data_IF_230303529330
#
_entry.id   IF_230303529330
#
_cell.length_a   1.000
_cell.length_b   1.000
_cell.length_c   1.000
_cell.angle_alpha   90.00
_cell.angle_beta   90.00
_cell.angle_gamma   90.00
#
_symmetry.space_group_name_H-M   'P 1'
#
loop_
_entity.id
_entity.type
_entity.pdbx_description
1 polymer ?
#
# COMPACT_ATOMS: atom_id res chain seq x y z
N UNK A 1 -7.67 -0.56 14.88
CA UNK A 1 -7.16 0.47 14.31
C UNK A 1 -7.90 2.22 15.18
N UNK A 2 -7.21 2.46 15.65
CA UNK A 2 -7.77 3.95 16.45
C UNK A 2 -7.12 5.22 15.90
N UNK A 3 -7.86 5.69 15.07
CA UNK A 3 -7.08 6.72 14.31
C UNK A 3 -7.33 8.03 14.82
N UNK A 4 -6.13 8.78 14.77
CA UNK A 4 -5.86 10.20 15.54
C UNK A 4 -6.43 10.91 14.44
N UNK A 5 -7.36 11.67 14.64
CA UNK A 5 -7.94 12.64 13.41
C UNK A 5 -7.56 13.78 13.56
N UNK A 6 -6.66 14.18 14.71
CA UNK A 6 -5.94 15.55 15.12
C UNK A 6 -5.47 15.94 13.19
N UNK A 7 -4.35 14.45 12.70
CA UNK A 7 -3.99 14.41 11.60
C UNK A 7 -4.95 15.37 10.56
N UNK A 8 -6.43 14.85 10.61
CA UNK A 8 -7.44 15.28 8.73
C UNK A 8 -7.97 16.53 9.72
N UNK A 9 -7.87 17.27 10.99
CA UNK A 9 -8.55 18.46 11.44
C UNK A 9 -10.05 18.29 10.85
N UNK A 10 -10.83 19.14 10.03
CA UNK A 10 -11.71 19.53 9.64
C UNK A 10 -11.89 17.92 8.68
N UNK A 11 -11.41 17.15 7.90
CA UNK A 11 -11.18 16.48 7.01
C UNK A 11 -11.55 14.81 7.83
N UNK A 12 -11.67 14.96 9.19
CA UNK A 12 -11.76 13.74 10.35
C UNK A 12 -12.29 12.64 9.19
N UNK A 13 -13.68 13.05 9.19
CA UNK A 13 -14.94 12.16 8.51
C UNK A 13 -14.35 11.79 6.92
N UNK A 14 -13.51 12.24 6.37
CA UNK A 14 -13.00 12.05 5.06
C UNK A 14 -11.84 10.80 5.24
N UNK A 15 -11.02 11.15 6.32
CA UNK A 15 -10.16 10.01 6.85
C UNK A 15 -10.84 8.50 7.02
N UNK A 16 -12.24 8.97 7.92
CA UNK A 16 -12.45 7.77 8.63
C UNK A 16 -12.91 6.93 7.37
N UNK A 17 -14.10 7.34 6.48
CA UNK A 17 -14.44 7.02 4.96
C UNK A 17 -13.08 5.95 4.05
N UNK A 18 -12.13 6.85 3.95
CA UNK A 18 -10.93 6.27 3.56
C UNK A 18 -10.35 5.33 3.79
N UNK A 19 -10.36 4.90 5.06
CA UNK A 19 -9.92 3.75 6.12
C UNK A 19 -11.17 2.39 5.82
N UNK A 20 -12.27 2.83 6.03
CA UNK A 20 -13.49 2.11 5.71
C UNK A 20 -13.56 1.23 4.15
N UNK A 21 -13.34 2.45 3.45
CA UNK A 21 -13.14 1.75 1.90
C UNK A 21 -12.10 1.35 1.82
N UNK A 22 -11.20 1.31 2.23
CA UNK A 22 -9.63 0.34 2.10
C UNK A 22 -9.76 -0.39 2.64
N UNK A 23 -10.88 -0.82 4.40
CA UNK A 23 -10.97 -2.08 4.91
C UNK A 23 -12.18 -3.11 3.75
N UNK A 24 -12.86 -2.87 3.24
CA UNK A 24 -13.52 -3.29 2.10
C UNK A 24 -12.59 -3.66 0.93
N UNK A 25 -12.06 -2.48 0.46
CA UNK A 25 -11.20 -3.32 -0.48
C UNK A 25 -10.48 -4.51 -0.06
N UNK A 26 -9.68 -4.34 0.53
CA UNK A 26 -8.42 -5.09 1.64
C UNK A 26 -9.39 -6.97 1.55
N UNK A 27 -10.94 -7.06 2.45
CA UNK A 27 -11.50 -8.22 2.73
C UNK A 27 -11.94 -8.70 1.30
N UNK A 28 -12.35 -7.87 0.07
CA UNK A 28 -12.47 -7.90 -1.10
C UNK A 28 -11.34 -9.15 -1.91
N UNK A 29 -10.25 -8.33 -2.10
CA UNK A 29 -8.94 -9.08 -2.38
C UNK A 29 -8.51 -10.09 -2.01
N UNK A 30 -8.94 -10.24 -0.75
CA UNK A 30 -8.29 -11.50 0.26
C UNK A 30 -9.44 -12.49 0.03
N UNK A 31 -10.29 -12.34 0.48
CA UNK A 31 -11.62 -13.77 -0.23
C UNK A 31 -11.77 -14.04 -1.82
N UNK A 32 -10.53 -13.30 -2.64
CA UNK A 32 -10.58 -13.24 -4.22
C UNK A 32 -9.15 -14.17 -4.13
N UNK A 33 -8.39 -13.36 -4.06
CA UNK A 33 -6.71 -14.28 -4.07
C UNK A 33 -5.72 -13.96 -3.51
N UNK A 34 -6.34 -14.01 -2.14
CA UNK A 34 -5.68 -14.40 -0.85
C UNK A 34 -4.57 -13.67 -0.34
N UNK A 35 -4.51 -12.48 -0.51
CA UNK A 35 -3.64 -11.06 -0.37
C UNK A 35 -2.96 -11.29 0.89
N UNK A 36 -4.01 -11.33 2.18
CA UNK A 36 -3.28 -11.53 3.65
C UNK A 36 -2.67 -12.80 3.55
N UNK A 37 -2.17 -13.70 2.42
CA UNK A 37 -1.47 -15.11 2.62
C UNK A 37 -0.22 -15.16 1.49
N UNK A 38 -0.72 -14.08 0.52
CA UNK A 38 0.28 -14.31 -0.78
C UNK A 38 1.35 -13.67 -0.53
N UNK A 39 2.95 -14.37 -0.71
CA UNK A 39 3.80 -13.50 -1.31
C UNK A 39 3.69 -12.18 -1.77
N UNK A 40 4.67 -11.40 -1.71
CA UNK A 40 5.03 -10.30 -2.25
C UNK A 40 6.72 -10.25 -3.20
N UNK A 41 6.39 -9.25 -3.92
CA UNK A 41 7.48 -8.29 -4.55
C UNK A 41 7.36 -7.02 -5.06
N UNK A 42 7.65 -5.96 -4.61
CA UNK A 42 8.03 -4.60 -5.30
C UNK A 42 8.59 -4.33 -5.98
N UNK A 43 8.91 -4.00 -7.28
CA UNK A 43 9.83 -3.37 -8.25
C UNK A 43 9.60 -1.72 -8.62
N UNK A 44 9.85 -1.36 -7.94
CA UNK A 44 9.81 -0.05 -7.59
C UNK A 44 10.32 0.85 -9.15
N UNK A 45 10.86 0.29 -9.92
CA UNK A 45 11.62 0.69 -10.81
C UNK A 45 10.79 0.70 -11.92
N UNK A 46 10.23 -0.69 -12.05
CA UNK A 46 9.30 -0.87 -13.21
C UNK A 46 7.69 -0.25 -12.44
N UNK A 47 7.65 -0.03 -11.24
CA UNK A 47 6.60 0.09 -10.63
C UNK A 47 6.03 -0.24 -10.06
N UNK A 48 5.74 -2.03 -10.14
CA UNK A 48 4.68 -2.89 -10.38
C UNK A 48 5.22 -3.32 -8.50
N UNK A 49 4.04 -3.70 -7.89
CA UNK A 49 3.74 -5.08 -6.63
C UNK A 49 3.29 -6.08 -7.41
N UNK A 50 3.75 -7.48 -7.23
CA UNK A 50 3.27 -8.42 -7.10
C UNK A 50 2.81 -9.40 -6.43
N UNK A 51 1.96 -10.19 -6.14
CA UNK A 51 1.51 -10.79 -5.26
C UNK A 51 1.38 -12.37 -6.02
N UNK A 52 1.75 -13.27 -5.12
CA UNK A 52 1.85 -15.12 -5.35
C UNK A 52 1.09 -15.18 -4.58
N UNK A 53 0.04 -16.23 -4.74
CA UNK A 53 -0.71 -16.59 -3.45
C UNK A 53 -0.26 -18.63 -4.65
N UNK A 54 -1.18 -19.19 -3.58
CA UNK A 54 -1.17 -20.58 -4.05
C UNK A 54 -1.36 -21.06 -5.19
N UNK A 55 -2.83 -20.69 -5.88
CA UNK A 55 -3.41 -20.88 -7.36
C UNK A 55 -3.18 -19.57 -8.30
N UNK A 56 -3.02 -18.47 -7.58
CA UNK A 56 -3.18 -17.00 -8.40
C UNK A 56 -1.85 -16.13 -7.85
N UNK A 57 -1.82 -15.60 -9.00
CA UNK A 57 -0.95 -14.51 -8.91
C UNK A 57 -1.39 -12.93 -9.59
N UNK A 58 -1.80 -12.03 -8.77
CA UNK A 58 -2.12 -10.66 -8.97
C UNK A 58 -0.42 -10.11 -9.54
N UNK A 59 -0.54 -9.04 -10.95
CA UNK A 59 0.56 -8.48 -11.04
C UNK A 59 -0.49 -6.80 -11.21
N UNK A 60 -0.23 -5.92 -10.36
CA UNK A 60 -0.51 -4.46 -10.26
C UNK A 60 0.33 -3.12 -10.63
N UNK A 61 -0.12 -1.66 -10.62
CA UNK A 61 0.62 -1.07 -10.48
C UNK A 61 0.63 -0.18 -9.32
N UNK A 62 2.35 0.07 -8.31
CA UNK A 62 2.83 0.21 -7.21
C UNK A 62 2.68 1.99 -7.32
N UNK A 63 2.55 2.31 -6.00
CA UNK A 63 2.86 3.82 -5.56
C UNK A 63 3.26 3.60 -4.55
N UNK A 64 4.09 4.04 -3.48
CA UNK A 64 4.64 4.33 -2.76
C UNK A 64 3.92 5.51 -1.51
N UNK A 65 3.33 5.03 -0.28
CA UNK A 65 2.96 6.42 0.09
C UNK A 65 3.86 6.59 0.99
N UNK A 66 4.68 6.29 1.83
CA UNK A 66 5.80 6.48 2.63
C UNK A 66 6.58 5.21 3.28
N UNK A 67 7.12 5.22 4.34
CA UNK A 67 8.18 4.10 5.23
C UNK A 67 7.96 4.42 6.82
N UNK A 68 7.24 3.67 7.04
CA UNK A 68 7.24 3.61 9.05
C UNK A 68 8.35 3.05 9.36
N UNK A 69 9.21 3.71 10.64
CA UNK A 69 10.42 3.42 11.23
C UNK A 69 9.36 2.92 12.21
N UNK A 70 9.53 1.11 12.82
CA UNK A 70 8.93 0.65 14.12
C UNK A 70 9.81 1.56 15.28
N UNK A 71 10.93 1.35 15.01
CA UNK A 71 11.65 1.88 16.75
C UNK A 71 11.30 3.36 16.92
N UNK A 72 11.31 4.53 16.07
CA UNK A 72 11.26 5.31 16.19
C UNK A 72 10.14 5.95 15.97
N UNK A 73 8.90 5.19 15.92
CA UNK A 73 7.65 5.70 15.66
C UNK A 73 7.46 6.74 14.73
N UNK A 74 8.08 6.92 13.86
CA UNK A 74 8.49 7.92 12.69
C UNK A 74 7.91 7.09 11.26
N UNK A 75 6.97 8.37 10.28
CA UNK A 75 6.89 8.30 9.13
C UNK A 75 7.10 9.32 8.49
N UNK A 76 7.87 8.57 6.84
CA UNK A 76 8.97 9.46 6.05
C UNK A 76 8.10 9.36 4.74
N UNK A 77 7.61 10.43 4.36
CA UNK A 77 6.55 10.30 3.11
C UNK A 77 7.37 9.96 2.15
N UNK A 78 6.74 9.35 1.27
CA UNK A 78 7.23 8.72 -0.32
C UNK A 78 7.62 10.16 -1.58
N UNK A 79 6.80 11.20 -1.05
CA UNK A 79 7.37 12.14 -2.09
C UNK A 79 8.40 13.26 -1.77
N UNK A 80 9.33 12.65 -0.72
CA UNK A 80 10.49 12.94 -0.34
C UNK A 80 11.54 12.34 0.66
N UNK A 81 11.47 10.79 -0.45
CA UNK A 81 12.28 10.19 0.60
C UNK A 81 13.11 9.40 -0.71
N UNK A 82 14.38 9.97 -0.33
CA UNK A 82 15.72 9.44 -1.08
C UNK A 82 15.72 7.97 -1.95
N UNK A 83 14.96 6.91 -1.81
CA UNK A 83 15.01 5.59 -2.46
C UNK A 83 13.60 5.33 -3.19
N UNK A 84 12.92 6.40 -2.96
CA UNK A 84 11.65 6.43 -3.33
C UNK A 84 11.62 6.79 -4.90
N UNK A 85 11.60 6.28 -6.51
CA UNK A 85 11.36 6.75 -7.81
C UNK A 85 10.39 7.67 -7.80
N UNK A 86 10.86 8.82 -8.43
CA UNK A 86 9.55 9.66 -8.59
C UNK A 86 7.95 9.50 -9.45
N UNK A 87 8.36 8.43 -10.04
CA UNK A 87 7.25 7.46 -10.95
C UNK A 87 6.27 6.94 -10.30
N UNK A 88 6.23 5.95 -8.84
CA UNK A 88 5.67 5.78 -7.71
C UNK A 88 5.99 6.76 -6.77
N UNK A 89 5.56 8.12 -6.40
CA UNK A 89 5.27 8.85 -5.64
C UNK A 89 4.39 9.65 -5.31
N UNK A 90 3.41 9.45 -6.61
CA UNK A 90 1.99 10.02 -7.09
C UNK A 90 1.04 10.36 -5.93
N UNK A 91 1.01 8.92 -5.28
CA UNK A 91 -0.03 8.62 -4.03
C UNK A 91 0.47 9.56 -2.78
N UNK A 92 1.63 9.78 -2.65
CA UNK A 92 2.04 10.77 -1.54
C UNK A 92 2.05 12.10 -2.18
N UNK A 93 2.33 12.32 -2.95
CA UNK A 93 2.27 13.93 -3.21
C UNK A 93 0.70 14.07 -3.73
N UNK A 94 -0.38 13.50 -3.79
CA UNK A 94 -1.69 13.70 -3.94
C UNK A 94 -2.03 14.25 -2.73
N UNK A 95 -1.47 12.97 -1.57
CA UNK A 95 -1.94 13.66 -0.01
C UNK A 95 -1.57 15.05 0.55
N UNK A 96 0.38 15.10 -0.19
CA UNK A 96 0.79 16.35 -0.13
C UNK A 96 -0.35 17.58 -0.52
N UNK A 97 -0.64 17.58 -1.28
CA UNK A 97 -1.49 18.10 -2.79
C UNK A 97 -2.84 18.77 -1.41
N UNK A 98 -3.74 17.46 -1.32
CA UNK A 98 -4.64 17.85 -0.41
C UNK A 98 -4.40 18.50 1.32
N UNK A 99 -3.21 18.41 2.00
CA UNK A 99 -2.74 18.85 3.21
C UNK A 99 -2.59 20.14 2.87
N UNK A 100 -2.36 20.70 1.96
CA UNK A 100 -1.43 21.88 1.01
C UNK A 100 -3.10 23.01 1.15
N UNK A 101 -4.12 21.94 0.81
CA UNK A 101 -5.52 22.49 -0.05
C UNK A 101 -6.60 23.09 1.49
N UNK A 102 -6.37 22.41 2.23
CA UNK A 102 -6.98 21.78 3.43
C UNK A 102 -5.69 22.20 4.65
N UNK A 103 -5.15 23.29 4.49
CA UNK A 103 -3.78 23.35 5.77
C UNK A 103 -3.61 22.83 6.93
N UNK A 104 -3.71 21.18 6.33
CA UNK A 104 -3.09 20.11 7.32
C UNK A 104 -1.62 20.15 7.49
N UNK A 105 -1.39 21.00 8.08
CA UNK A 105 0.14 21.23 8.20
C UNK A 105 0.93 20.30 8.93
N UNK A 106 0.20 18.98 9.88
CA UNK A 106 1.25 17.88 10.06
C UNK A 106 1.67 16.99 8.62
N UNK A 107 0.50 17.07 7.87
CA UNK A 107 0.46 15.93 6.70
C UNK A 107 1.67 16.48 6.04
N UNK A 108 2.09 18.09 5.85
CA UNK A 108 2.99 18.72 5.05
C UNK A 108 4.41 18.55 5.33
N UNK A 109 4.91 17.75 6.72
CA UNK A 109 6.66 17.55 6.47
C UNK A 109 6.59 16.63 6.18
N UNK A 110 7.97 16.54 5.95
CA UNK A 110 8.77 15.45 5.67
C UNK A 110 8.29 14.45 6.03
N UNK A 111 8.80 14.36 7.42
CA UNK A 111 8.45 12.92 8.48
C UNK A 111 7.58 13.50 9.47
N UNK A 112 7.12 12.77 10.16
CA UNK A 112 6.31 13.08 11.50
C UNK A 112 6.65 11.51 12.18
N UNK A 113 5.91 11.75 13.84
CA UNK A 113 6.11 10.96 14.42
C UNK A 113 4.61 10.54 14.21
N UNK A 114 4.48 9.18 14.41
CA UNK A 114 2.97 9.02 14.16
C UNK A 114 3.25 7.61 14.58
N UNK A 115 1.74 6.97 14.91
CA UNK A 115 1.69 4.83 14.90
C UNK A 115 1.68 4.17 13.77
N UNK A 116 1.40 3.24 13.49
CA UNK A 116 1.28 2.46 12.74
C UNK A 116 0.25 2.49 11.95
N UNK A 117 -0.83 2.65 13.04
CA UNK A 117 -2.24 3.25 12.60
C UNK A 117 -2.58 4.43 11.85
N UNK A 118 -1.93 5.39 12.55
CA UNK A 118 -1.68 6.72 11.89
C UNK A 118 -1.49 6.20 10.48
N UNK A 119 -0.22 5.64 10.13
CA UNK A 119 0.40 5.40 8.81
C UNK A 119 -0.48 4.61 7.82
N UNK A 120 -1.69 3.48 8.47
CA UNK A 120 -2.72 2.70 7.66
C UNK A 120 -3.61 4.25 7.33
N UNK A 121 -3.86 4.92 7.92
CA UNK A 121 -5.28 6.09 7.96
C UNK A 121 -4.23 7.16 6.67
N UNK A 122 -3.39 7.63 6.79
CA UNK A 122 -2.43 8.30 5.54
C UNK A 122 -2.51 7.30 4.34
N UNK A 123 -2.24 6.39 4.21
CA UNK A 123 -1.92 5.70 2.92
C UNK A 123 -3.54 5.16 2.74
N UNK A 124 -4.75 5.01 3.75
CA UNK A 124 -6.09 4.88 3.15
C UNK A 124 -6.75 6.32 2.51
N UNK A 125 -5.87 7.23 3.21
CA UNK A 125 -6.25 8.49 1.79
C UNK A 125 -5.56 9.03 0.56
N UNK A 126 -4.10 8.36 0.78
CA UNK A 126 -3.62 8.48 -0.47
C UNK A 126 -4.17 7.36 -1.74
N UNK A 127 -4.84 6.17 -0.91
CA UNK A 127 -5.50 5.44 -1.70
C UNK A 127 -7.06 6.12 -2.29
N UNK A 128 -7.50 6.58 -1.26
CA UNK A 128 -9.45 7.64 -1.96
C UNK A 128 -8.73 8.84 -2.93
N UNK A 129 -7.47 9.37 -2.94
CA UNK A 129 -7.47 10.17 -3.33
C UNK A 129 -6.73 10.17 -4.66
N UNK A 130 -6.15 9.01 -5.30
CA UNK A 130 -5.83 8.37 -6.61
C UNK A 130 -6.92 7.30 -7.20
N UNK A 131 -7.54 6.71 -6.60
CA UNK A 131 -8.54 6.00 -7.05
C UNK A 131 -8.00 4.70 -6.77
N UNK A 132 -7.06 4.31 -6.15
CA UNK A 132 -6.30 3.18 -6.28
C UNK A 132 -7.39 1.81 -5.82
N UNK A 133 -6.94 0.78 -6.38
CA UNK A 133 -7.81 -0.70 -6.08
C UNK A 133 -7.65 -1.17 -4.48
N UNK A 134 -6.65 -0.55 -4.34
CA UNK A 134 -5.86 -1.29 -2.93
C UNK A 134 -4.86 -0.56 -1.92
N UNK A 135 -4.15 -1.64 -0.66
CA UNK A 135 -2.95 -0.80 -0.46
C UNK A 135 -2.64 -2.24 0.54
N UNK A 136 -1.12 -1.88 0.98
CA UNK A 136 -0.79 -3.18 1.18
C UNK A 136 0.73 -2.67 1.91
N UNK A 137 1.13 -3.08 2.84
CA UNK A 137 2.35 -3.04 3.80
C UNK A 137 3.97 -4.14 3.95
N UNK A 138 5.06 -3.86 3.72
CA UNK A 138 5.67 -4.82 3.68
C UNK A 138 6.84 -4.69 4.51
N UNK A 139 7.77 -5.15 5.14
CA UNK A 139 9.21 -5.08 5.88
C UNK A 139 9.99 -4.58 4.52
N UNK A 140 10.88 -3.47 4.60
CA UNK A 140 11.80 -3.22 3.66
C UNK A 140 13.16 -2.90 4.88
N UNK A 141 13.81 -3.58 5.71
CA UNK A 141 14.79 -3.43 6.20
C UNK A 141 14.58 -3.71 7.47
N UNK A 142 14.66 -2.73 8.29
CA UNK A 142 14.10 -2.01 9.39
C UNK A 142 12.57 -1.45 9.97
N UNK A 143 12.27 -0.93 8.54
CA UNK A 143 11.24 0.01 8.48
C UNK A 143 9.93 -1.72 8.02
N UNK A 144 8.71 -0.43 7.56
CA UNK A 144 7.57 -1.04 6.79
C UNK A 144 7.27 0.26 6.05
N UNK A 145 7.00 -0.26 4.35
CA UNK A 145 6.63 0.24 3.26
C UNK A 145 5.12 0.25 3.37
N UNK A 146 4.58 1.24 2.83
CA UNK A 146 3.43 1.63 2.90
C UNK A 146 3.20 2.17 1.62
N UNK A 147 2.09 1.33 0.51
CA UNK A 147 1.78 1.21 -0.83
C UNK A 147 1.12 1.39 -1.08
N UNK A 148 0.00 1.80 -1.69
CA UNK A 148 -1.05 1.66 -2.69
C UNK A 148 -1.06 0.88 -4.22
N UNK A 149 -1.57 0.35 -4.45
CA UNK A 149 -1.81 -0.51 -5.46
C UNK A 149 -3.34 -0.45 -6.50
N UNK A 150 -3.02 -0.41 -8.13
CA UNK A 150 -3.68 -0.10 -8.88
C UNK A 150 -3.22 -1.33 -9.97
N UNK A 151 -4.58 -1.53 -11.23
CA UNK A 151 -4.38 -2.39 -12.60
C UNK A 151 -4.47 -3.27 -11.87
N UNK A 152 -4.94 -4.34 -11.25
CA UNK A 152 -4.88 -5.31 -10.50
C UNK A 152 -5.08 -6.66 -11.76
N UNK A 153 -4.41 -7.01 -12.16
CA UNK A 153 -3.63 -8.01 -13.28
C UNK A 153 -4.06 -9.51 -12.70
N UNK A 154 -4.87 -10.45 -12.53
CA UNK A 154 -5.05 -12.10 -12.26
C UNK A 154 -4.67 -12.77 -13.56
N UNK A 155 -4.04 -13.33 -12.74
CA UNK A 155 -3.40 -15.07 -13.84
C UNK A 155 -3.36 -16.02 -12.37
N UNK A 156 -4.11 -17.65 -13.08
CA UNK A 156 -3.44 -18.63 -12.33
C UNK A 156 -2.22 -19.04 -12.42
N UNK A 157 -1.45 -19.66 -11.41
CA UNK A 157 -0.22 -20.13 -11.71
C UNK A 157 -0.63 -21.58 -12.18
N UNK A 158 -0.13 -22.24 -13.24
CA UNK A 158 -0.08 -23.17 -13.78
C UNK A 158 0.35 -24.56 -12.94
N UNK A 159 -0.41 -25.30 -12.61
CA UNK A 159 -0.08 -26.48 -12.08
C UNK A 159 1.57 -26.91 -12.77
N UNK A 160 2.47 -27.13 -12.12
CA UNK A 160 3.91 -27.67 -12.43
C UNK A 160 3.57 -28.70 -12.67
N UNK A 161 3.36 -29.25 -13.87
CA UNK A 161 3.21 -30.19 -14.46
C UNK A 161 4.36 -31.52 -14.19
N UNK A 162 3.09 -32.21 -13.14
CA UNK A 162 3.57 -33.45 -12.69
C UNK A 162 4.33 -34.25 -14.04
N UNK A 163 5.49 -34.59 -14.10
CA UNK A 163 6.00 -35.51 -15.20
C UNK A 163 5.79 -36.64 -14.44
N UNK A 164 4.78 -37.59 -14.31
CA UNK A 164 4.83 -38.88 -14.14
C UNK A 164 5.69 -39.17 -15.01
N UNK A 165 7.09 -39.95 -14.50
CA UNK A 165 7.15 -41.50 -15.43
C UNK A 165 6.95 -42.44 -15.47
N UNK A 166 5.50 -42.40 -16.42
CA UNK A 166 5.18 -43.97 -16.83
C UNK A 166 6.57 -44.27 -17.27
N UNK A 167 7.07 -45.65 -16.15
CA UNK A 167 8.08 -46.67 -16.08
C UNK A 167 6.86 -47.73 -16.58
N UNK A 168 6.16 -47.98 -17.74
CA UNK A 168 5.81 -48.74 -18.25
C UNK A 168 7.01 -50.44 -18.79
N UNK A 169 6.54 -51.37 -18.16
CA UNK A 169 6.39 -52.79 -19.02
C UNK A 169 7.70 -53.66 -17.38
#
# INVERSE_FOLDING_TARGET
MEIDLEWFGSQGAEAERAVQALQLKTAAHDGTWGLGQADWNADLRAGTLTFTGERMQAVTRVQVVGTYDTDSGTFLWGWDHPSVPESVAQAARAVLAFAQEHGLQGLQKRKVACTEDDAWAFTALAAQLTDAQGAYRGPAGPTLVFMTFSDVQLSGIPDTQWSGKEDGQ
#
